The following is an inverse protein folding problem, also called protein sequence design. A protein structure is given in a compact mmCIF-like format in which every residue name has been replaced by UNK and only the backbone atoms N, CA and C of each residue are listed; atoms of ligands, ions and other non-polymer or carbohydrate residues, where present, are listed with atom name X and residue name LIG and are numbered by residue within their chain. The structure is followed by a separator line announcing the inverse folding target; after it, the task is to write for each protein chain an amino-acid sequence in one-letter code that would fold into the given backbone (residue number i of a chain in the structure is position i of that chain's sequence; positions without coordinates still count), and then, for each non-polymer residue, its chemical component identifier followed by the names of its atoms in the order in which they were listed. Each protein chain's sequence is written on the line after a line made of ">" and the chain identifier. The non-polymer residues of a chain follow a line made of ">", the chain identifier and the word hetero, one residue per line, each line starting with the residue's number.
data_IF_090341399958
#
_entry.id   IF_090341399958
#
_cell.length_a   1.000
_cell.length_b   1.000
_cell.length_c   1.000
_cell.angle_alpha   90.00
_cell.angle_beta   90.00
_cell.angle_gamma   90.00
#
_symmetry.space_group_name_H-M   'P 1'
#
loop_
_entity.id
_entity.type
_entity.pdbx_description
1 polymer ?
#
# COMPACT_ATOMS: atom_id res chain seq x y z
N UNK A 1 -7.82 21.23 14.29
CA UNK A 1 -7.87 20.67 14.98
C UNK A 1 -7.51 19.53 13.50
N UNK A 2 -6.86 18.44 14.04
CA UNK A 2 -6.35 17.83 13.19
C UNK A 2 -7.66 16.84 12.45
N UNK A 3 -7.14 16.88 11.16
CA UNK A 3 -8.21 16.18 10.04
C UNK A 3 -8.76 14.97 10.47
N UNK A 4 -9.93 14.24 10.73
CA UNK A 4 -10.25 12.96 11.14
C UNK A 4 -9.67 11.60 10.10
N UNK A 5 -8.47 10.85 10.40
CA UNK A 5 -8.10 10.58 9.60
C UNK A 5 -9.11 9.19 9.43
N UNK A 6 -9.48 8.48 8.08
CA UNK A 6 -10.26 7.50 7.32
C UNK A 6 -9.90 6.44 7.26
N UNK A 7 -10.22 5.25 7.87
CA UNK A 7 -9.71 3.85 7.18
C UNK A 7 -10.98 3.09 6.80
N UNK A 8 -11.08 2.30 6.21
CA UNK A 8 -11.83 0.90 5.89
C UNK A 8 -11.12 -0.43 6.46
N UNK A 9 -12.08 -0.75 6.37
CA UNK A 9 -11.52 -3.15 6.57
C UNK A 9 -11.71 -3.39 5.14
N UNK A 10 -10.36 -4.13 4.88
CA UNK A 10 -10.44 -5.11 3.57
C UNK A 10 -11.38 -5.79 3.59
N UNK A 11 -11.42 -6.52 2.11
CA UNK A 11 -12.76 -7.31 1.63
C UNK A 11 -12.93 -8.06 2.29
N UNK A 12 -11.43 -9.43 2.57
CA UNK A 12 -11.39 -10.41 3.61
C UNK A 12 -12.61 -10.38 5.12
N UNK A 13 -12.55 -9.13 5.33
CA UNK A 13 -13.01 -8.67 6.81
C UNK A 13 -14.28 -7.85 6.72
N UNK A 14 -15.11 -7.36 5.62
CA UNK A 14 -15.84 -6.44 5.13
C UNK A 14 -17.18 -6.33 6.38
N UNK A 15 -17.40 -7.80 6.77
CA UNK A 15 -19.05 -7.83 7.57
C UNK A 15 -18.56 -7.34 8.91
N UNK A 16 -17.46 -7.40 9.20
CA UNK A 16 -16.67 -6.10 10.99
C UNK A 16 -16.03 -5.04 10.72
N UNK A 17 -16.56 -4.45 9.36
CA UNK A 17 -16.42 -2.67 9.02
C UNK A 17 -16.43 -2.27 7.76
N UNK A 18 -16.86 -0.99 8.18
CA UNK A 18 -16.79 -0.34 6.69
C UNK A 18 -15.52 -0.24 6.06
N UNK A 19 -16.20 -0.53 4.11
CA UNK A 19 -15.21 -0.57 3.37
C UNK A 19 -14.66 0.72 3.12
N UNK A 20 -13.10 0.97 2.60
CA UNK A 20 -12.90 2.30 2.17
C UNK A 20 -13.39 2.70 1.04
N UNK A 21 -13.88 3.75 0.82
CA UNK A 21 -14.39 4.50 -0.88
C UNK A 21 -12.84 4.91 -1.40
N UNK A 22 -12.52 4.08 -2.52
CA UNK A 22 -10.80 4.22 -3.26
C UNK A 22 -10.80 5.14 -3.72
N UNK A 23 -10.05 5.74 -3.25
CA UNK A 23 -9.01 7.12 -4.42
C UNK A 23 -9.21 6.99 -5.98
N UNK A 24 -9.14 8.01 -6.74
CA UNK A 24 -9.27 7.68 -8.20
C UNK A 24 -7.81 6.92 -8.62
N UNK A 25 -7.81 7.02 -9.98
CA UNK A 25 -6.50 6.31 -10.43
C UNK A 25 -5.42 7.56 -10.68
N UNK A 26 -5.92 8.53 -11.00
CA UNK A 26 -5.48 9.84 -10.97
C UNK A 26 -4.37 9.96 -10.04
N UNK A 27 -4.83 9.99 -8.19
CA UNK A 27 -4.68 10.15 -7.41
C UNK A 27 -3.38 9.17 -6.82
N UNK A 28 -3.09 7.98 -7.48
CA UNK A 28 -2.28 6.73 -7.40
C UNK A 28 -0.96 7.13 -8.25
N UNK A 29 -1.53 7.59 -9.51
CA UNK A 29 -0.75 7.66 -10.74
C UNK A 29 0.80 8.02 -10.27
N UNK A 30 1.59 7.89 -10.02
CA UNK A 30 3.23 8.24 -9.78
C UNK A 30 3.68 7.54 -8.68
N UNK A 31 4.63 8.38 -8.19
CA UNK A 31 5.68 7.44 -7.06
C UNK A 31 5.60 7.71 -5.64
N UNK A 32 5.20 6.39 -5.21
CA UNK A 32 4.52 6.43 -3.77
C UNK A 32 5.97 5.95 -2.64
N UNK A 33 6.43 6.20 -1.41
CA UNK A 33 7.72 6.02 -0.99
C UNK A 33 6.52 5.28 0.64
N UNK A 34 7.15 3.85 1.02
CA UNK A 34 6.92 3.23 1.61
C UNK A 34 7.75 2.95 2.86
N UNK A 35 6.88 4.14 3.79
CA UNK A 35 7.40 4.91 4.94
C UNK A 35 7.09 3.84 6.30
N UNK A 36 6.43 3.00 6.65
CA UNK A 36 5.99 2.08 7.16
C UNK A 36 5.31 0.79 6.75
N UNK A 37 5.55 0.24 7.15
CA UNK A 37 5.22 -1.72 6.92
C UNK A 37 4.94 -2.40 8.19
N UNK A 38 3.68 -3.45 8.16
CA UNK A 38 4.59 -4.53 8.97
C UNK A 38 4.23 -5.76 8.05
N UNK A 39 5.17 -5.87 6.78
CA UNK A 39 5.72 -6.80 6.04
C UNK A 39 6.96 -7.07 6.66
N UNK A 40 7.12 -8.50 6.64
CA UNK A 40 8.74 -8.44 6.75
C UNK A 40 9.80 -8.53 5.82
N UNK A 41 8.80 -8.86 4.88
CA UNK A 41 9.65 -8.84 3.22
C UNK A 41 10.97 -7.06 3.21
N UNK A 42 10.25 -6.14 3.99
CA UNK A 42 10.97 -4.92 4.32
C UNK A 42 11.99 -4.72 5.23
N UNK A 43 11.83 -6.16 6.08
CA UNK A 43 13.06 -5.63 7.21
C UNK A 43 13.85 -5.86 6.21
N UNK A 44 14.78 -5.13 6.91
CA UNK A 44 16.83 -4.51 6.77
C UNK A 44 16.43 -4.29 5.04
N UNK A 45 15.67 -3.20 4.75
CA UNK A 45 15.36 -3.10 3.32
C UNK A 45 15.15 -1.42 3.60
N UNK A 46 15.93 -0.06 2.52
CA UNK A 46 15.17 0.83 3.01
C UNK A 46 14.90 1.24 1.24
N UNK A 47 14.60 2.82 1.50
CA UNK A 47 14.42 3.40 -0.06
C UNK A 47 13.61 2.79 -0.69
N UNK A 48 12.74 2.22 -0.14
CA UNK A 48 11.42 1.26 -0.80
C UNK A 48 10.31 2.22 -1.14
N UNK A 49 10.38 2.33 -2.34
CA UNK A 49 9.36 3.07 -3.30
C UNK A 49 7.87 2.26 -4.36
N UNK A 50 7.10 3.15 -4.30
CA UNK A 50 6.21 1.93 -6.00
C UNK A 50 6.09 2.83 -6.68
N UNK A 51 6.07 3.05 -7.83
CA UNK A 51 5.67 4.31 -8.78
C UNK A 51 4.77 3.03 -9.95
N UNK A 52 3.23 3.68 -9.94
CA UNK A 52 2.13 3.68 -10.58
C UNK A 52 2.31 3.80 -11.70
N UNK A 53 1.51 3.53 -12.99
CA UNK A 53 1.60 4.35 -14.28
C UNK A 53 0.18 3.50 -14.67
N UNK A 54 -0.35 4.32 -15.49
CA UNK A 54 -1.44 3.95 -16.28
C UNK A 54 -1.10 3.30 -17.56
N UNK A 55 -1.41 2.03 -17.78
CA UNK A 55 -1.22 1.39 -18.54
C UNK A 55 -2.34 1.35 -20.13
N UNK A 56 -1.55 1.68 -20.89
CA UNK A 56 -3.01 2.23 -22.01
C UNK A 56 -3.87 0.82 -22.40
N UNK A 57 -4.60 1.06 -22.19
CA UNK A 57 -6.22 0.07 -22.74
C UNK A 57 -5.93 -0.16 -23.88
N UNK A 58 -5.44 -1.42 -24.56
CA UNK A 58 -5.63 -2.21 -25.92
C UNK A 58 -7.26 -2.34 -25.61
N UNK A 59 -8.02 -1.46 -25.94
CA UNK A 59 -9.66 -1.36 -26.48
C UNK A 59 -10.50 -1.07 -25.08
N UNK A 60 -12.06 -1.85 -25.11
CA UNK A 60 -12.55 -1.60 -23.82
C UNK A 60 -12.38 -2.20 -22.53
N UNK A 61 -11.42 -2.72 -22.58
CA UNK A 61 -10.68 -3.38 -21.11
C UNK A 61 -10.63 -2.38 -20.04
N UNK A 62 -10.76 -2.38 -18.68
CA UNK A 62 -10.84 -2.12 -17.67
C UNK A 62 -9.43 -1.63 -17.43
N UNK A 63 -9.00 -0.02 -16.94
CA UNK A 63 -7.88 0.22 -16.83
C UNK A 63 -6.48 -0.26 -15.67
N UNK A 64 -5.33 -1.13 -16.14
CA UNK A 64 -4.55 -1.05 -15.40
C UNK A 64 -3.74 -0.45 -15.25
N UNK A 65 -2.92 -1.01 -13.82
CA UNK A 65 -1.23 -0.22 -13.68
C UNK A 65 -0.11 -1.06 -13.48
N UNK A 66 0.65 0.13 -14.40
CA UNK A 66 1.84 -0.59 -13.98
C UNK A 66 2.41 -0.40 -13.12
N UNK A 67 2.84 -1.74 -12.03
CA UNK A 67 3.94 -1.01 -10.86
C UNK A 67 5.33 -1.40 -10.83
N UNK A 68 6.13 -0.53 -10.58
CA UNK A 68 7.65 -0.76 -10.49
C UNK A 68 8.02 -0.46 -9.42
N UNK A 69 8.36 -1.40 -7.77
CA UNK A 69 8.80 -1.27 -6.92
C UNK A 69 10.47 -1.32 -7.42
N UNK A 70 10.97 -0.38 -6.82
CA UNK A 70 12.06 -0.22 -5.77
C UNK A 70 12.84 -0.27 -4.51
N UNK A 71 13.71 -0.46 -4.20
CA UNK A 71 14.17 -0.75 -2.77
C UNK A 71 15.86 -1.10 -2.98
N UNK A 72 16.22 -1.02 -1.71
CA UNK A 72 17.70 -1.44 -1.41
C UNK A 72 17.93 -2.37 0.00
N UNK A 73 18.91 -3.09 -0.17
CA UNK A 73 19.78 -3.25 1.67
C UNK A 73 20.24 -2.22 2.07
N UNK A 74 19.49 -2.52 3.33
CA UNK A 74 19.96 -1.39 4.26
C UNK A 74 21.72 -1.24 4.19
N UNK A 75 22.52 -2.13 3.86
CA UNK A 75 24.09 -2.34 3.80
C UNK A 75 24.92 -2.06 2.52
N UNK A 76 23.92 -1.69 1.36
CA UNK A 76 23.89 -1.53 0.06
C UNK A 76 23.47 -0.57 -0.64
N UNK A 77 24.53 0.09 -1.52
CA UNK A 77 23.71 0.98 -2.29
C UNK A 77 22.70 0.68 -3.77
N UNK A 78 23.11 -0.62 -4.10
CA UNK A 78 22.64 -1.71 -5.25
C UNK A 78 21.04 -1.71 -4.58
N UNK A 79 20.27 -0.75 -5.98
CA UNK A 79 19.03 -0.57 -6.21
C UNK A 79 18.78 -1.87 -7.16
N UNK A 80 17.52 -2.55 -6.06
CA UNK A 80 16.65 -3.35 -6.91
C UNK A 80 15.22 -3.45 -7.17
N UNK A 81 14.83 -3.97 -8.41
CA UNK A 81 13.64 -4.03 -8.57
C UNK A 81 12.67 -4.77 -9.03
N UNK A 82 11.21 -4.85 -9.10
CA UNK A 82 10.29 -5.19 -8.94
C UNK A 82 9.06 -4.81 -10.01
N UNK A 83 8.88 -5.66 -10.95
CA UNK A 83 8.16 -5.18 -11.69
C UNK A 83 6.84 -5.88 -12.16
N UNK A 84 5.93 -5.85 -12.59
CA UNK A 84 4.68 -6.06 -12.54
C UNK A 84 3.11 -5.46 -12.74
N UNK A 85 1.64 -5.71 -13.25
CA UNK A 85 0.83 -5.28 -13.43
C UNK A 85 -0.27 -5.70 -12.62
N UNK A 86 -0.69 -4.52 -12.00
CA UNK A 86 -2.10 -4.44 -11.40
C UNK A 86 -3.16 -4.40 -12.23
N UNK A 87 -4.19 -5.36 -11.91
CA UNK A 87 -5.57 -5.38 -12.44
C UNK A 87 -6.67 -5.16 -11.62
N UNK A 88 -7.89 -4.29 -11.94
CA UNK A 88 -8.77 -4.24 -10.80
C UNK A 88 -9.42 -5.39 -10.28
N UNK A 89 -9.28 -5.63 -8.90
CA UNK A 89 -10.26 -6.80 -8.77
C UNK A 89 -11.62 -6.69 -8.82
N UNK A 90 -12.48 -7.54 -9.87
CA UNK A 90 -14.07 -7.18 -10.20
C UNK A 90 -14.96 -7.44 -8.79
N UNK A 91 -16.02 -6.30 -9.16
CA UNK A 91 -16.80 -6.25 -7.88
C UNK A 91 -15.73 -5.26 -6.77
N UNK A 92 -14.94 -5.31 -6.45
CA UNK A 92 -14.22 -4.86 -5.22
C UNK A 92 -13.23 -3.56 -5.40
N UNK A 93 -14.11 -2.14 -5.64
CA UNK A 93 -13.11 -0.97 -5.93
C UNK A 93 -12.24 -0.81 -4.62
N UNK A 94 -10.99 -0.46 -5.69
CA UNK A 94 -9.67 -0.25 -4.60
C UNK A 94 -9.09 -1.38 -4.17
N UNK A 95 -9.48 -2.66 -4.93
CA UNK A 95 -8.96 -4.13 -5.02
C UNK A 95 -7.94 -4.28 -6.27
N UNK A 96 -6.75 -4.41 -6.40
CA UNK A 96 -5.83 -4.71 -7.27
C UNK A 96 -5.55 -6.39 -6.97
N UNK A 97 -5.36 -7.00 -8.20
CA UNK A 97 -4.41 -8.42 -8.32
C UNK A 97 -3.09 -7.52 -8.89
N UNK A 98 -1.96 -8.14 -8.27
CA UNK A 98 -0.61 -8.17 -9.04
C UNK A 98 0.04 -9.16 -9.33
N UNK A 99 0.34 -9.05 -10.28
CA UNK A 99 1.23 -9.94 -11.09
C UNK A 99 2.18 -9.66 -11.61
N UNK A 100 3.79 -10.14 -11.40
CA UNK A 100 5.32 -9.78 -11.86
C UNK A 100 5.17 -10.24 -13.20
N UNK A 101 5.92 -9.18 -13.97
CA UNK A 101 6.43 -9.77 -15.06
C UNK A 101 7.88 -10.21 -15.39
N UNK A 102 7.68 -10.94 -16.76
CA UNK A 102 9.03 -11.87 -16.60
C UNK A 102 9.35 -12.93 -16.29
N UNK A 103 10.14 -13.35 -15.00
CA UNK A 103 10.48 -14.38 -14.36
C UNK A 103 9.79 -14.53 -13.12
N UNK A 104 9.01 -13.80 -12.60
CA UNK A 104 8.34 -13.19 -11.42
C UNK A 104 6.85 -13.16 -11.93
N UNK A 105 6.22 -13.99 -13.16
CA UNK A 105 5.15 -13.95 -13.15
C UNK A 105 4.08 -15.07 -12.31
N UNK A 106 5.15 -16.17 -11.87
CA UNK A 106 4.34 -17.12 -10.79
C UNK A 106 3.96 -16.05 -9.50
N UNK A 107 4.83 -14.94 -9.19
CA UNK A 107 4.16 -14.34 -7.94
C UNK A 107 3.04 -13.91 -7.78
N UNK A 108 1.55 -13.80 -7.49
CA UNK A 108 0.52 -13.28 -7.20
C UNK A 108 0.60 -12.65 -5.86
N UNK A 109 -0.12 -11.39 -6.19
CA UNK A 109 -0.73 -10.73 -4.60
C UNK A 109 -1.74 -9.89 -4.96
N UNK A 110 -3.08 -10.16 -3.86
CA UNK A 110 -3.98 -9.08 -3.87
C UNK A 110 -3.96 -7.83 -2.63
N UNK A 111 -3.99 -6.46 -2.74
CA UNK A 111 -4.09 -5.55 -2.34
C UNK A 111 -5.18 -4.80 -2.17
N UNK A 112 -5.51 -4.17 -1.40
CA UNK A 112 -6.59 -3.36 -1.46
C UNK A 112 -6.29 -1.94 -0.35
N UNK A 113 -6.47 -0.67 -0.87
CA UNK A 113 -6.68 0.68 -0.55
C UNK A 113 -7.79 0.79 0.90
N UNK A 114 -6.89 0.20 2.34
CA UNK A 114 -8.16 0.85 3.01
C UNK A 114 -8.20 1.82 3.45
N UNK A 115 -7.43 3.25 3.11
CA UNK A 115 -7.36 4.71 3.51
C UNK A 115 -6.75 5.53 2.61
N UNK A 116 -6.77 6.80 2.52
CA UNK A 116 -6.01 7.80 1.61
C UNK A 116 -6.51 9.15 2.32
N UNK A 117 -5.59 10.16 1.86
CA UNK A 117 -5.93 11.29 2.22
C UNK A 117 -4.49 12.34 1.64
N UNK A 118 -4.67 13.59 2.40
CA UNK A 118 -3.71 14.77 2.65
C UNK A 118 -3.42 15.23 4.07
N UNK A 119 -2.31 15.84 4.37
CA UNK A 119 -2.45 16.09 5.77
C UNK A 119 -2.18 17.92 5.24
N UNK A 120 -2.40 18.56 6.45
CA UNK A 120 -2.38 19.41 6.54
C UNK A 120 -1.20 20.75 5.47
N UNK A 121 -0.05 20.06 5.49
CA UNK A 121 1.04 20.68 4.43
C UNK A 121 0.97 20.03 3.28
N UNK A 122 -0.28 19.45 3.23
CA UNK A 122 -0.43 18.95 1.32
C UNK A 122 0.02 17.51 1.14
N UNK A 123 1.08 17.09 1.62
CA UNK A 123 1.87 15.57 1.86
C UNK A 123 0.53 14.36 1.67
N UNK A 124 0.20 13.52 0.87
CA UNK A 124 -0.95 12.92 0.57
C UNK A 124 0.10 11.49 1.34
N UNK A 125 -0.71 10.69 1.54
CA UNK A 125 -0.98 9.82 2.35
C UNK A 125 -1.84 8.66 1.54
N UNK A 126 -1.65 7.18 1.50
CA UNK A 126 -2.00 5.93 1.75
C UNK A 126 -1.99 5.20 2.25
N UNK A 127 -2.69 4.08 2.58
CA UNK A 127 -2.91 2.72 3.63
C UNK A 127 -3.29 1.68 2.54
N UNK A 128 -2.08 0.54 2.21
CA UNK A 128 -2.65 -0.66 1.52
C UNK A 128 -2.28 -1.68 3.00
N UNK A 129 -3.09 -2.60 2.08
CA UNK A 129 -3.47 -3.86 2.74
C UNK A 129 -3.06 -5.03 1.52
N UNK A 130 -2.27 -5.90 1.88
CA UNK A 130 -2.18 -7.02 1.11
C UNK A 130 -2.44 -8.34 1.75
N UNK A 131 -3.13 -9.18 0.96
CA UNK A 131 -3.36 -10.43 1.56
C UNK A 131 -2.36 -11.45 1.66
N UNK A 132 -2.04 -12.16 2.30
CA UNK A 132 -1.69 -13.79 2.80
C UNK A 132 -1.38 -14.39 1.27
N UNK A 133 0.05 -14.33 0.62
CA UNK A 133 0.17 -15.51 -0.18
C UNK A 133 1.02 -16.84 0.43
N UNK A 134 1.51 -17.80 -0.87
CA UNK A 134 2.18 -18.74 -0.40
C UNK A 134 3.32 -18.54 -0.34
N UNK A 135 4.13 -17.02 -0.34
CA UNK A 135 5.14 -16.95 -0.16
C UNK A 135 5.54 -15.47 0.95
N UNK A 136 4.16 -14.63 1.37
CA UNK A 136 4.57 -13.81 2.04
C UNK A 136 2.78 -13.75 3.14
N UNK A 137 3.39 -13.64 4.57
CA UNK A 137 2.21 -13.05 5.30
C UNK A 137 1.03 -11.83 4.91
N UNK A 138 -0.11 -11.90 5.30
CA UNK A 138 -0.62 -10.61 5.41
C UNK A 138 0.11 -9.66 5.70
N UNK A 139 -0.19 -8.35 5.06
CA UNK A 139 -0.11 -6.69 6.10
C UNK A 139 0.04 -5.92 5.20
N UNK A 140 0.11 -5.03 5.96
CA UNK A 140 -0.32 -2.96 5.92
C UNK A 140 0.98 -2.33 5.48
N UNK A 141 1.15 -1.45 4.59
CA UNK A 141 1.77 -0.27 4.55
C UNK A 141 1.21 1.00 4.16
N UNK A 142 2.30 2.06 5.08
CA UNK A 142 1.98 3.10 4.71
C UNK A 142 2.87 3.96 3.63
N UNK A 143 2.17 4.69 2.91
CA UNK A 143 2.91 5.17 1.73
C UNK A 143 2.91 6.95 2.18
N UNK A 144 3.53 7.31 1.92
CA UNK A 144 3.68 8.83 1.61
C UNK A 144 4.20 9.26 0.47
N UNK A 145 3.66 9.96 -0.32
CA UNK A 145 4.39 11.03 -1.28
C UNK A 145 5.50 11.79 -1.14
N UNK A 146 5.43 12.27 0.00
CA UNK A 146 7.06 12.81 0.26
C UNK A 146 8.01 11.67 1.13
N UNK A 147 9.26 11.55 0.23
CA UNK A 147 10.23 10.65 0.79
C UNK A 147 10.20 10.40 2.87
N UNK A 148 10.56 11.56 2.78
CA UNK A 148 10.85 12.08 4.61
C UNK A 148 9.63 11.59 5.43
N UNK A 149 8.36 10.96 4.37
CA UNK A 149 7.25 10.30 5.29
C UNK A 149 6.21 11.54 5.53
N UNK A 150 5.40 11.11 6.57
CA UNK A 150 4.21 11.60 7.21
C UNK A 150 4.75 12.39 8.78
N UNK A 151 3.98 13.05 9.22
CA UNK A 151 3.82 13.98 10.43
C UNK A 151 4.06 12.41 11.71
N UNK A 152 4.57 12.02 13.06
CA UNK A 152 4.56 11.18 13.15
C UNK A 152 2.65 11.27 14.06
N UNK A 153 2.13 12.61 14.52
CA UNK A 153 0.88 12.46 14.95
C UNK A 153 -0.30 11.86 13.57
N UNK A 154 0.16 12.06 12.27
CA UNK A 154 -0.61 11.68 11.44
C UNK A 154 -0.51 9.69 10.92
N UNK A 155 0.70 9.06 11.37
CA UNK A 155 1.04 7.58 11.76
C UNK A 155 0.64 7.27 13.01
N UNK A 156 0.52 7.73 13.70
CA UNK A 156 -0.28 7.46 15.19
C UNK A 156 -1.95 7.58 15.02
N UNK A 157 -2.54 8.59 14.01
CA UNK A 157 -3.85 8.78 13.72
C UNK A 157 -4.07 7.48 13.00
N UNK A 158 -3.46 7.13 11.60
CA UNK A 158 -3.63 5.96 10.79
C UNK A 158 -3.67 4.76 11.87
N UNK A 159 -2.50 4.32 12.70
CA UNK A 159 -2.60 3.13 13.63
C UNK A 159 -3.72 3.17 14.54
N UNK A 160 -4.13 4.17 14.77
CA UNK A 160 -5.36 4.06 16.02
C UNK A 160 -6.54 4.16 15.46
N UNK A 161 -6.64 4.50 13.94
CA UNK A 161 -7.85 4.02 13.22
C UNK A 161 -7.94 2.54 12.49
N UNK A 162 -7.08 1.94 12.44
CA UNK A 162 -6.80 0.76 11.86
C UNK A 162 -7.73 0.17 13.29
N UNK A 163 -6.34 -0.06 14.07
CA UNK A 163 -7.34 -0.83 15.31
C UNK A 163 -8.39 -0.69 16.27
N UNK A 164 -8.95 0.92 15.30
CA UNK A 164 -10.43 1.31 15.83
C UNK A 164 -11.23 0.32 14.63
N UNK A 165 -11.02 -0.32 13.79
CA UNK A 165 -11.98 -1.12 12.90
C UNK A 165 -13.01 -2.51 13.86
N UNK A 166 -11.89 -2.55 15.08
CA UNK A 166 -12.69 -3.87 15.75
C UNK A 166 -12.34 -4.97 14.76
N UNK A 167 -11.43 -4.91 14.11
CA UNK A 167 -11.23 -6.50 13.16
C UNK A 167 -9.59 -6.92 14.21
N UNK A 168 -9.50 -8.09 14.21
CA UNK A 168 -8.38 -8.29 15.95
C UNK A 168 -7.36 -8.72 14.57
N UNK A 169 -7.23 -9.36 13.37
CA UNK A 169 -6.27 -9.50 12.50
C UNK A 169 -5.15 -8.49 12.31
N UNK A 170 -6.45 -7.28 11.93
CA UNK A 170 -5.91 -5.74 11.61
C UNK A 170 -5.50 -4.94 12.74
N UNK A 171 -5.89 -4.92 13.49
CA UNK A 171 -5.63 -5.12 15.19
C UNK A 171 -3.59 -5.45 14.87
N UNK A 172 -3.48 -6.70 15.05
CA UNK A 172 -2.27 -7.21 15.01
C UNK A 172 -1.35 -6.65 14.01
N UNK A 173 -1.44 -6.79 12.75
CA UNK A 173 -1.06 -6.21 11.43
C UNK A 173 -0.64 -4.32 12.30
N UNK A 174 -1.60 -3.64 12.46
CA UNK A 174 -0.96 -2.14 12.86
C UNK A 174 -0.17 -2.39 14.26
N UNK A 175 -0.37 -3.60 15.29
CA UNK A 175 0.65 -3.10 16.18
C UNK A 175 2.23 -3.40 15.63
N UNK A 176 2.44 -4.36 14.62
CA UNK A 176 3.28 -4.58 14.65
C UNK A 176 4.21 -4.20 13.01
N UNK A 177 3.31 -2.71 12.57
CA UNK A 177 4.03 -1.77 12.53
C UNK A 177 5.10 -1.05 12.38
N UNK A 178 6.15 -1.03 11.30
CA UNK A 178 7.72 -0.47 11.85
C UNK A 178 8.18 0.75 10.39
N UNK A 179 9.20 1.68 10.36
CA UNK A 179 9.39 2.17 9.64
C UNK A 179 10.48 1.21 9.02
N UNK A 180 10.23 2.08 7.69
CA UNK A 180 11.52 1.74 6.48
C UNK A 180 12.22 3.14 6.53
N UNK A 181 13.79 2.58 6.83
CA UNK A 181 14.97 4.06 6.75
C UNK A 181 14.93 4.18 5.16
N UNK A 182 15.06 5.67 5.69
CA UNK A 182 15.19 6.66 3.92
C UNK A 182 16.05 7.44 3.94
N UNK A 183 16.97 7.75 2.91
CA UNK A 183 18.52 8.74 2.68
C UNK A 183 18.33 10.10 2.58
#
# INVERSE_FOLDING_TARGET
>A
MASSITVGAPSAYATQGNKCVPPTNDFLIGTWHVTHSSLPLWKGKRNVNITYQLLSADGPSVAKLDDLVRYQAVDSEKVKSVHGVDTPTPGNPGAWDWRGKGWLVIATSHWECLGFGRTDDGNQWVVTYFAKTLFTPAGIDIYSWNKQGLPQETIDGIIRALKGLGVHEISVLANSIFKIPQN
#
